data_IF_479071952926
#
_entry.id   IF_479071952926
#
_cell.length_a   1.000
_cell.length_b   1.000
_cell.length_c   1.000
_cell.angle_alpha   90.00
_cell.angle_beta   90.00
_cell.angle_gamma   90.00
#
_symmetry.space_group_name_H-M   'P 1'
#
loop_
_entity.id
_entity.type
_entity.pdbx_description
1 polymer ?
#
# COMPACT_ATOMS: atom_id res chain seq x y z
N UNK A 1 11.44 -37.10 -44.98
CA UNK A 1 11.33 -36.36 -43.69
C UNK A 1 10.38 -35.47 -43.06
N UNK A 2 9.94 -36.66 -41.95
CA UNK A 2 8.12 -36.28 -41.71
C UNK A 2 8.20 -34.50 -41.15
N UNK A 3 7.20 -33.79 -40.81
CA UNK A 3 7.31 -32.68 -40.31
C UNK A 3 7.36 -32.60 -38.80
N UNK A 4 6.78 -33.77 -38.14
CA UNK A 4 7.21 -33.80 -36.56
C UNK A 4 9.19 -34.25 -36.43
N UNK A 5 9.56 -35.16 -37.16
CA UNK A 5 11.08 -35.43 -37.76
C UNK A 5 11.79 -34.19 -37.31
N UNK A 6 11.13 -33.28 -38.34
CA UNK A 6 11.98 -31.92 -38.42
C UNK A 6 11.88 -31.15 -37.17
N UNK A 7 10.75 -30.78 -35.99
CA UNK A 7 10.26 -30.22 -35.25
C UNK A 7 11.38 -30.91 -34.01
N UNK A 8 11.23 -32.33 -34.00
CA UNK A 8 12.23 -33.31 -32.87
C UNK A 8 13.74 -32.97 -32.89
N UNK A 9 14.25 -32.73 -34.28
CA UNK A 9 15.85 -32.08 -34.53
C UNK A 9 15.83 -30.37 -34.49
N UNK A 10 14.96 -29.80 -34.61
CA UNK A 10 15.10 -28.17 -34.17
C UNK A 10 14.86 -28.24 -32.57
N UNK A 11 14.44 -28.76 -32.11
CA UNK A 11 14.23 -28.74 -30.53
C UNK A 11 15.38 -28.73 -29.55
N UNK A 12 16.46 -29.76 -30.79
CA UNK A 12 17.96 -29.30 -29.85
C UNK A 12 18.61 -28.15 -30.10
N UNK A 13 18.37 -27.38 -31.37
CA UNK A 13 18.75 -26.29 -31.91
C UNK A 13 18.30 -25.32 -31.28
N UNK A 14 17.09 -25.15 -31.13
CA UNK A 14 16.34 -24.21 -29.74
C UNK A 14 15.23 -24.74 -29.09
N UNK A 15 16.05 -24.96 -28.05
CA UNK A 15 14.92 -25.58 -27.02
C UNK A 15 14.48 -24.80 -25.97
N UNK A 16 14.85 -23.71 -25.92
CA UNK A 16 14.35 -22.41 -25.74
C UNK A 16 12.67 -21.83 -25.83
N UNK A 17 12.59 -21.94 -27.51
CA UNK A 17 11.43 -22.26 -28.32
C UNK A 17 10.52 -22.86 -28.12
N UNK A 18 10.95 -24.58 -27.69
CA UNK A 18 9.53 -25.25 -27.67
C UNK A 18 8.31 -25.01 -26.96
N UNK A 19 7.70 -24.99 -27.40
CA UNK A 19 6.24 -24.50 -26.89
C UNK A 19 4.84 -25.45 -26.76
N UNK A 20 4.10 -25.58 -26.19
CA UNK A 20 3.25 -25.94 -26.02
C UNK A 20 1.92 -24.91 -26.08
N UNK A 21 0.49 -25.85 -26.84
CA UNK A 21 -0.45 -24.95 -27.17
C UNK A 21 -1.18 -24.39 -26.04
N UNK A 22 -1.90 -23.31 -25.46
CA UNK A 22 -2.56 -22.97 -24.59
C UNK A 22 -4.18 -23.67 -24.72
N UNK A 23 -4.37 -23.75 -23.42
CA UNK A 23 -5.48 -24.45 -22.95
C UNK A 23 -7.16 -24.15 -24.00
N UNK A 24 -7.06 -22.47 -23.83
CA UNK A 24 -8.23 -22.17 -24.38
C UNK A 24 -8.39 -21.74 -25.75
N UNK A 25 -6.88 -21.37 -26.47
CA UNK A 25 -6.50 -20.92 -27.70
C UNK A 25 -5.88 -22.15 -28.33
N UNK A 26 -6.20 -22.54 -29.47
CA UNK A 26 -5.57 -23.69 -30.62
C UNK A 26 -4.98 -22.68 -31.22
N UNK A 27 -4.57 -21.25 -31.28
CA UNK A 27 -3.86 -20.60 -32.49
C UNK A 27 -2.15 -20.11 -31.73
N UNK A 28 -2.36 -20.11 -30.01
CA UNK A 28 -1.46 -19.43 -29.02
C UNK A 28 -0.93 -20.46 -28.50
N UNK A 29 0.25 -20.23 -28.18
CA UNK A 29 1.36 -21.11 -27.40
C UNK A 29 2.46 -20.46 -26.77
N UNK A 30 2.73 -21.31 -25.40
CA UNK A 30 3.91 -20.63 -24.19
C UNK A 30 4.94 -21.32 -24.71
N UNK A 31 6.11 -20.55 -24.94
CA UNK A 31 7.41 -21.17 -25.11
C UNK A 31 8.17 -21.28 -23.63
N UNK A 32 9.47 -22.40 -23.59
CA UNK A 32 9.66 -22.59 -22.50
C UNK A 32 10.61 -21.12 -22.13
N UNK A 33 10.80 -20.23 -22.45
CA UNK A 33 11.27 -19.16 -21.97
C UNK A 33 10.39 -17.96 -21.54
N UNK A 34 8.69 -18.61 -20.87
CA UNK A 34 8.30 -18.26 -21.26
C UNK A 34 7.12 -17.08 -21.88
N UNK A 35 7.71 -16.98 -23.01
CA UNK A 35 6.80 -16.31 -23.76
C UNK A 35 5.87 -16.96 -24.56
N UNK A 36 4.72 -15.86 -24.61
CA UNK A 36 3.36 -16.22 -25.54
C UNK A 36 3.94 -15.64 -26.50
N UNK A 37 3.37 -16.75 -27.64
CA UNK A 37 3.66 -16.55 -29.13
C UNK A 37 1.83 -16.75 -29.46
N UNK A 38 1.83 -16.19 -31.11
CA UNK A 38 0.43 -16.69 -31.92
C UNK A 38 0.91 -16.93 -32.94
N UNK A 39 0.13 -17.87 -34.02
CA UNK A 39 0.27 -18.47 -35.05
C UNK A 39 -0.79 -17.16 -35.64
N UNK A 40 -0.61 -17.56 -37.51
CA UNK A 40 -1.70 -17.16 -37.95
C UNK A 40 -3.00 -17.80 -38.35
N UNK A 41 -4.19 -16.87 -38.26
CA UNK A 41 -5.47 -17.86 -38.33
C UNK A 41 -5.35 -18.77 -39.33
N UNK A 42 -4.90 -18.60 -40.52
CA UNK A 42 -4.81 -19.75 -41.49
C UNK A 42 -3.55 -20.84 -41.52
N UNK A 43 -2.88 -20.91 -40.42
CA UNK A 43 -1.83 -21.38 -40.17
C UNK A 43 -2.39 -23.29 -40.44
N UNK A 44 -1.74 -24.27 -40.98
CA UNK A 44 -2.02 -25.41 -40.97
C UNK A 44 -0.89 -26.20 -39.43
N UNK A 45 -0.31 -25.41 -38.45
CA UNK A 45 -0.19 -25.55 -37.50
C UNK A 45 -1.25 -25.48 -36.01
N UNK A 46 -2.26 -25.09 -36.59
CA UNK A 46 -3.47 -25.14 -35.78
C UNK A 46 -3.85 -26.59 -35.03
N UNK A 47 -3.38 -26.18 -33.43
CA UNK A 47 -4.01 -27.30 -32.80
C UNK A 47 -2.75 -28.18 -32.77
N UNK A 48 -1.84 -28.21 -33.00
CA UNK A 48 -0.51 -28.80 -32.88
C UNK A 48 -0.28 -28.85 -31.09
N UNK A 49 -0.45 -30.27 -30.57
CA UNK A 49 0.02 -29.96 -29.36
C UNK A 49 1.67 -29.42 -28.99
N UNK A 50 2.43 -29.44 -29.45
CA UNK A 50 3.87 -28.80 -29.48
C UNK A 50 4.57 -28.24 -30.68
N UNK A 51 5.19 -27.98 -30.46
CA UNK A 51 5.78 -27.27 -31.77
C UNK A 51 7.12 -25.99 -31.44
N UNK A 52 8.40 -26.18 -32.28
CA UNK A 52 9.28 -25.32 -31.66
C UNK A 52 9.74 -24.08 -33.23
N UNK A 53 9.53 -22.77 -32.18
CA UNK A 53 9.50 -22.09 -32.87
C UNK A 53 10.98 -21.43 -33.28
N UNK A 54 10.93 -21.46 -34.82
CA UNK A 54 12.62 -21.29 -35.47
C UNK A 54 12.54 -19.11 -35.54
N UNK A 55 11.73 -18.58 -36.31
CA UNK A 55 11.05 -17.36 -36.54
C UNK A 55 10.16 -16.83 -36.16
N UNK A 56 10.11 -15.40 -35.04
CA UNK A 56 9.53 -14.99 -34.36
C UNK A 56 9.69 -13.38 -34.83
N UNK A 57 8.41 -13.12 -34.65
CA UNK A 57 8.27 -11.31 -35.20
C UNK A 57 7.57 -10.63 -33.81
N UNK A 58 8.19 -9.90 -33.03
CA UNK A 58 8.02 -8.74 -31.85
C UNK A 58 6.89 -8.16 -32.32
N UNK A 59 5.70 -8.17 -31.16
CA UNK A 59 4.54 -7.55 -31.33
C UNK A 59 4.29 -7.05 -29.85
N UNK A 60 3.39 -6.05 -30.01
CA UNK A 60 3.18 -5.24 -28.57
C UNK A 60 2.76 -6.36 -27.35
N UNK A 61 1.93 -7.10 -27.93
CA UNK A 61 1.09 -8.41 -26.86
C UNK A 61 1.55 -9.91 -27.16
N UNK A 62 1.74 -10.19 -27.75
CA UNK A 62 2.36 -11.68 -28.38
C UNK A 62 3.62 -11.90 -29.37
N UNK A 63 4.20 -12.26 -29.52
CA UNK A 63 4.85 -12.42 -30.63
C UNK A 63 4.43 -13.31 -31.75
N UNK A 64 4.10 -12.87 -32.67
CA UNK A 64 3.61 -13.44 -34.31
C UNK A 64 4.50 -14.87 -34.34
N UNK A 65 4.20 -15.92 -34.56
CA UNK A 65 5.29 -17.21 -35.28
C UNK A 65 5.07 -16.85 -36.70
N UNK A 66 6.34 -16.80 -37.42
CA UNK A 66 6.57 -16.92 -38.62
C UNK A 66 7.06 -18.31 -39.13
N UNK A 67 7.54 -18.91 -38.28
CA UNK A 67 8.16 -20.25 -38.61
C UNK A 67 8.13 -20.99 -37.56
N UNK A 68 7.54 -22.87 -38.04
CA UNK A 68 7.49 -23.28 -36.30
C UNK A 68 7.66 -24.76 -37.22
N UNK A 69 7.88 -25.90 -36.47
CA UNK A 69 7.65 -27.18 -36.85
C UNK A 69 6.46 -28.04 -35.90
N UNK A 70 6.01 -28.71 -35.69
CA UNK A 70 5.35 -29.64 -35.28
C UNK A 70 6.15 -30.59 -34.17
N UNK A 71 6.19 -30.72 -33.23
CA UNK A 71 6.79 -31.89 -32.05
C UNK A 71 6.39 -32.79 -31.64
N UNK A 72 7.13 -34.23 -31.33
CA UNK A 72 6.53 -35.33 -30.37
C UNK A 72 6.70 -35.30 -29.17
N UNK A 73 5.94 -35.05 -28.47
CA UNK A 73 5.67 -34.77 -26.88
C UNK A 73 6.61 -35.96 -26.35
N UNK A 74 6.49 -37.77 -26.81
CA UNK A 74 7.39 -38.55 -26.27
C UNK A 74 8.65 -38.47 -26.76
N UNK A 75 8.96 -37.63 -27.71
CA UNK A 75 10.48 -37.78 -27.72
C UNK A 75 10.67 -36.55 -27.37
N UNK A 76 10.61 -35.57 -26.89
CA UNK A 76 10.51 -34.23 -25.92
C UNK A 76 10.68 -35.03 -24.13
N UNK A 77 10.15 -35.71 -24.01
CA UNK A 77 10.39 -36.23 -22.95
C UNK A 77 11.58 -37.34 -22.69
N UNK A 78 11.61 -38.11 -23.89
CA UNK A 78 12.70 -38.73 -23.93
C UNK A 78 14.50 -38.39 -23.95
N UNK A 79 14.42 -36.97 -24.74
CA UNK A 79 15.21 -36.41 -25.11
C UNK A 79 15.44 -35.21 -24.02
N UNK A 80 14.82 -34.79 -23.24
CA UNK A 80 14.81 -33.58 -22.72
C UNK A 80 14.20 -33.70 -21.63
N UNK A 81 14.34 -35.19 -20.71
CA UNK A 81 13.72 -35.46 -19.47
C UNK A 81 14.02 -34.42 -17.76
N UNK A 82 15.05 -33.92 -17.99
CA UNK A 82 15.78 -32.88 -16.95
C UNK A 82 15.01 -31.98 -16.88
N UNK A 83 13.90 -31.55 -18.36
CA UNK A 83 13.15 -30.15 -18.52
C UNK A 83 11.66 -30.42 -18.21
N UNK A 84 11.18 -31.16 -17.53
CA UNK A 84 10.11 -32.15 -16.73
C UNK A 84 10.50 -32.29 -15.62
N UNK A 85 9.51 -31.43 -14.69
CA UNK A 85 9.46 -31.03 -13.80
C UNK A 85 8.10 -30.94 -12.73
N UNK A 86 8.61 -31.71 -11.50
CA UNK A 86 6.61 -31.94 -10.40
C UNK A 86 7.19 -30.56 -9.42
N UNK A 87 6.67 -29.14 -9.26
CA UNK A 87 6.77 -28.78 -8.19
C UNK A 87 5.52 -28.60 -7.65
N UNK A 88 5.77 -28.70 -6.28
CA UNK A 88 4.38 -27.75 -5.21
C UNK A 88 4.68 -26.36 -5.63
N UNK A 89 3.80 -25.79 -5.74
CA UNK A 89 3.32 -24.37 -5.48
C UNK A 89 2.41 -24.08 -4.87
N UNK A 90 3.00 -22.74 -4.18
CA UNK A 90 1.51 -22.21 -3.29
C UNK A 90 1.08 -20.62 -4.30
N UNK A 91 0.33 -20.67 -4.66
CA UNK A 91 -0.39 -19.32 -5.29
C UNK A 91 -1.58 -18.61 -4.96
N UNK A 92 -1.52 -17.27 -4.91
CA UNK A 92 -2.68 -16.77 -4.23
C UNK A 92 -4.15 -16.73 -5.38
N UNK A 93 -5.07 -17.08 -4.98
CA UNK A 93 -6.45 -16.94 -5.44
C UNK A 93 -6.91 -15.89 -5.08
N UNK A 94 -7.18 -14.75 -5.65
CA UNK A 94 -8.00 -13.95 -6.15
C UNK A 94 -9.50 -14.04 -5.87
N UNK A 95 -10.32 -14.64 -6.34
CA UNK A 95 -11.57 -14.95 -6.56
C UNK A 95 -11.54 -15.63 -5.00
N UNK A 96 -10.99 -16.74 -4.46
CA UNK A 96 -11.11 -16.78 -2.92
C UNK A 96 -10.61 -15.77 -1.85
N UNK A 97 -10.25 -15.12 -1.92
CA UNK A 97 -8.62 -14.46 -1.18
C UNK A 97 -8.26 -15.27 -0.52
N UNK A 98 -7.84 -16.34 -1.33
CA UNK A 98 -6.79 -17.55 -0.30
C UNK A 98 -5.32 -18.29 -1.04
N UNK A 99 -4.88 -18.66 -0.39
CA UNK A 99 -3.77 -18.90 -0.88
C UNK A 99 -4.37 -20.90 -1.51
N UNK A 100 -3.76 -21.43 -1.91
CA UNK A 100 -3.68 -22.70 -2.73
C UNK A 100 -2.91 -23.22 -3.03
N UNK A 101 -2.21 -24.66 -2.40
CA UNK A 101 -0.80 -25.51 -2.83
C UNK A 101 -1.62 -26.27 -4.09
N UNK A 102 -0.48 -25.96 -4.86
CA UNK A 102 -0.93 -27.16 -6.63
C UNK A 102 0.59 -27.44 -6.35
N UNK A 103 0.40 -28.87 -6.84
CA UNK A 103 1.13 -29.70 -7.42
C UNK A 103 1.03 -29.43 -9.40
N UNK A 104 2.21 -28.47 -9.61
CA UNK A 104 2.40 -28.42 -11.39
C UNK A 104 3.27 -29.16 -11.97
N UNK A 105 3.16 -29.78 -12.85
CA UNK A 105 3.87 -30.74 -13.60
C UNK A 105 4.79 -29.66 -15.01
N UNK A 106 5.56 -29.42 -15.22
CA UNK A 106 5.70 -27.96 -15.68
C UNK A 106 7.18 -29.20 -16.84
N UNK A 107 7.19 -28.08 -18.21
CA UNK A 107 8.14 -28.19 -19.20
C UNK A 107 9.07 -26.62 -19.17
N UNK A 108 10.36 -26.60 -18.09
CA UNK A 108 10.58 -25.19 -17.57
C UNK A 108 9.88 -24.03 -17.24
N UNK A 109 9.28 -23.15 -17.85
CA UNK A 109 8.42 -22.37 -17.92
C UNK A 109 6.63 -22.78 -17.77
N UNK A 110 6.41 -23.48 -18.61
CA UNK A 110 5.39 -23.94 -19.22
C UNK A 110 4.87 -24.86 -18.04
N UNK A 111 3.84 -24.74 -17.39
CA UNK A 111 2.38 -25.01 -16.69
C UNK A 111 2.02 -26.24 -17.66
N UNK A 112 2.38 -27.60 -17.23
CA UNK A 112 1.20 -28.76 -18.52
C UNK A 112 0.32 -29.27 -17.57
N UNK A 113 0.19 -28.99 -16.25
CA UNK A 113 -1.06 -30.00 -15.83
C UNK A 113 -0.42 -29.36 -13.95
N UNK A 114 -1.80 -28.50 -13.28
CA UNK A 114 -1.88 -28.29 -11.98
C UNK A 114 -3.17 -29.09 -11.34
N UNK A 115 -2.56 -29.40 -10.25
CA UNK A 115 -3.51 -30.38 -9.60
C UNK A 115 -3.81 -29.59 -7.61
N UNK A 116 -4.45 -29.94 -7.50
CA UNK A 116 -4.63 -29.53 -5.80
C UNK A 116 -3.63 -30.64 -4.75
N UNK A 117 -2.84 -30.03 -3.85
CA UNK A 117 -1.69 -30.59 -3.68
C UNK A 117 -1.88 -30.70 -2.18
N UNK A 118 -2.76 -30.58 -1.75
CA UNK A 118 -3.61 -30.68 -0.13
C UNK A 118 -3.14 -29.29 1.09
N UNK A 119 -2.79 -29.01 2.46
CA UNK A 119 -2.51 -27.51 2.51
C UNK A 119 -1.28 -27.00 2.29
N UNK A 120 -1.60 -25.66 2.14
CA UNK A 120 -0.76 -24.90 2.45
C UNK A 120 0.59 -25.35 3.32
N UNK A 121 1.64 -25.03 2.97
CA UNK A 121 3.05 -25.00 3.99
C UNK A 121 3.23 -24.04 4.56
N UNK A 122 3.52 -23.28 5.67
CA UNK A 122 3.25 -22.09 6.74
C UNK A 122 4.69 -21.34 6.15
N UNK A 123 5.78 -21.81 5.91
CA UNK A 123 7.01 -21.62 5.21
C UNK A 123 6.67 -21.30 3.81
N UNK A 124 5.84 -21.61 2.80
CA UNK A 124 5.56 -21.30 1.72
C UNK A 124 4.33 -19.84 1.71
N UNK A 125 3.63 -20.09 2.96
CA UNK A 125 3.17 -19.25 2.52
C UNK A 125 3.06 -17.91 3.03
N UNK A 126 3.87 -17.32 3.92
CA UNK A 126 4.14 -15.91 4.21
C UNK A 126 4.65 -15.53 2.79
N UNK A 127 5.62 -16.17 1.77
CA UNK A 127 6.29 -15.46 0.60
C UNK A 127 5.08 -15.45 -0.49
N UNK A 128 4.37 -16.26 -0.62
CA UNK A 128 2.59 -16.31 -1.20
C UNK A 128 1.70 -14.94 -0.87
N UNK A 129 1.68 -14.87 0.51
CA UNK A 129 1.05 -13.67 0.91
C UNK A 129 1.48 -12.47 0.76
N UNK A 130 2.99 -12.37 0.81
CA UNK A 130 3.83 -11.37 0.40
C UNK A 130 3.80 -10.35 -1.17
N UNK A 131 3.88 -11.89 -1.97
CA UNK A 131 3.44 -11.43 -3.58
C UNK A 131 2.06 -11.44 -3.61
N UNK A 132 1.34 -11.59 -2.65
CA UNK A 132 -0.32 -11.26 -3.20
C UNK A 132 -0.48 -9.87 -2.93
N UNK A 133 0.65 -9.56 -1.64
CA UNK A 133 0.46 -7.93 -1.45
C UNK A 133 1.18 -6.99 -2.38
N UNK A 134 2.29 -7.41 -2.96
CA UNK A 134 3.01 -7.06 -4.26
C UNK A 134 2.24 -6.66 -5.16
N UNK A 135 1.24 -7.26 -5.39
CA UNK A 135 0.07 -7.48 -7.09
C UNK A 135 -1.04 -6.76 -6.42
N UNK A 136 -1.77 -7.09 -5.35
CA UNK A 136 -3.02 -6.24 -5.08
C UNK A 136 -2.95 -4.83 -4.35
N UNK A 137 -1.51 -4.59 -4.01
CA UNK A 137 -0.98 -3.10 -3.37
C UNK A 137 -1.06 -3.40 -1.39
N UNK A 138 -0.70 -2.11 -1.19
CA UNK A 138 -0.92 -1.76 -0.09
C UNK A 138 -2.49 -1.82 1.14
N UNK A 139 -3.06 -1.21 0.16
CA UNK A 139 -4.67 -0.93 0.23
C UNK A 139 -5.49 -2.33 0.83
N UNK A 140 -4.71 -3.70 0.78
CA UNK A 140 -5.21 -4.78 1.29
C UNK A 140 -4.75 -5.05 1.95
N UNK A 141 -3.42 -4.55 2.93
CA UNK A 141 -3.73 -4.62 4.62
C UNK A 141 -4.20 -4.22 5.18
N UNK A 142 -4.64 -4.28 6.80
CA UNK A 142 -5.79 -4.00 7.60
C UNK A 142 -5.04 -2.53 7.53
N UNK A 143 -4.88 -1.22 7.62
CA UNK A 143 -4.99 -0.32 7.99
C UNK A 143 -6.02 0.18 8.88
N UNK A 144 -5.48 0.72 10.54
CA UNK A 144 -6.04 1.36 11.11
C UNK A 144 -6.07 2.72 11.34
N UNK A 145 -6.73 3.99 11.27
CA UNK A 145 -6.60 5.25 11.30
C UNK A 145 -5.63 6.06 12.07
N UNK A 146 -5.11 5.22 13.28
CA UNK A 146 -4.41 5.34 14.10
C UNK A 146 -2.89 5.14 13.49
N UNK A 147 -2.66 3.75 12.56
CA UNK A 147 -1.29 3.32 12.01
C UNK A 147 -1.74 4.61 10.70
N UNK A 148 -2.26 4.85 10.14
CA UNK A 148 -2.55 5.98 9.16
C UNK A 148 -1.74 7.37 9.82
N UNK A 149 -2.23 7.52 10.43
CA UNK A 149 -2.38 8.90 11.30
C UNK A 149 -0.43 8.60 12.07
N UNK A 150 0.02 7.78 12.62
CA UNK A 150 1.07 7.55 12.66
C UNK A 150 2.06 7.58 11.07
N UNK A 151 2.05 7.14 10.13
CA UNK A 151 2.61 7.12 9.24
C UNK A 151 2.81 8.64 8.07
N UNK A 152 1.81 9.03 9.01
CA UNK A 152 1.50 10.78 8.41
C UNK A 152 2.47 11.42 9.15
N UNK A 153 2.73 10.93 10.55
CA UNK A 153 3.68 12.16 11.48
C UNK A 153 5.10 11.28 11.14
N UNK A 154 5.28 10.68 11.07
CA UNK A 154 6.68 9.80 10.28
C UNK A 154 6.94 10.70 9.18
N UNK A 155 6.34 10.61 7.69
CA UNK A 155 6.27 11.73 6.82
C UNK A 155 6.69 12.73 7.33
N UNK A 156 5.53 13.40 7.89
CA UNK A 156 6.10 15.21 8.61
C UNK A 156 7.33 15.56 9.03
N UNK A 157 7.51 14.58 9.68
CA UNK A 157 8.92 14.99 10.83
C UNK A 157 10.19 14.52 9.81
N UNK A 158 10.36 13.97 8.76
CA UNK A 158 11.09 13.28 7.72
C UNK A 158 11.55 14.90 6.90
N UNK A 159 10.36 15.45 6.70
CA UNK A 159 10.42 16.76 5.89
C UNK A 159 11.18 18.09 6.79
N UNK A 160 10.13 18.00 8.30
CA UNK A 160 10.61 19.11 9.03
C UNK A 160 11.39 18.99 9.71
N UNK A 161 12.12 17.84 10.00
CA UNK A 161 13.29 17.50 11.25
C UNK A 161 14.39 16.41 10.25
N UNK A 162 15.08 16.31 8.87
CA UNK A 162 15.39 15.73 8.73
C UNK A 162 16.76 15.09 9.17
N UNK A 163 17.50 16.09 10.36
CA UNK A 163 18.21 15.32 11.41
C UNK A 163 18.13 14.25 11.99
N UNK A 164 16.25 13.56 12.16
CA UNK A 164 15.95 12.84 12.50
C UNK A 164 16.23 11.47 12.04
N UNK A 165 16.62 11.57 10.54
CA UNK A 165 16.95 10.39 9.93
C UNK A 165 16.06 9.29 9.67
N UNK A 166 14.75 9.45 9.84
CA UNK A 166 13.62 8.66 9.91
C UNK A 166 13.26 7.66 8.23
N UNK A 167 13.44 6.68 8.25
CA UNK A 167 13.08 5.97 7.30
C UNK A 167 11.95 6.31 6.33
N UNK A 168 11.84 5.94 5.33
CA UNK A 168 10.68 5.93 4.53
C UNK A 168 9.69 4.92 3.80
N UNK A 169 8.68 5.68 5.22
CA UNK A 169 7.12 4.60 4.90
C UNK A 169 6.28 4.92 3.74
N UNK A 170 6.52 5.97 3.09
CA UNK A 170 5.69 5.79 1.88
C UNK A 170 5.65 4.43 1.04
N UNK A 171 4.23 4.83 0.35
CA UNK A 171 4.04 3.40 -0.76
C UNK A 171 4.95 2.79 -1.58
N UNK A 172 5.61 3.44 -2.40
CA UNK A 172 6.69 3.05 -3.25
C UNK A 172 8.25 2.13 -1.96
N UNK A 173 8.08 3.13 -1.30
CA UNK A 173 9.41 2.51 -0.40
C UNK A 173 8.69 1.25 0.44
N UNK A 174 7.72 1.22 0.41
CA UNK A 174 7.05 -0.05 1.61
C UNK A 174 6.57 -0.93 0.84
N UNK A 175 5.92 -0.77 -0.45
CA UNK A 175 6.36 -1.92 -1.39
C UNK A 175 7.56 -2.61 -2.45
N UNK A 176 8.34 -1.68 -2.41
CA UNK A 176 9.94 -2.22 -2.70
C UNK A 176 10.66 -3.30 -1.56
N UNK A 177 9.99 -3.17 -0.16
CA UNK A 177 10.84 -3.72 0.91
C UNK A 177 9.89 -4.60 1.48
N UNK A 178 8.89 -5.28 0.98
CA UNK A 178 7.62 -6.06 1.73
C UNK A 178 8.26 -7.32 2.08
N UNK A 179 9.40 -8.00 1.61
CA UNK A 179 10.25 -9.33 1.82
C UNK A 179 10.94 -8.40 3.37
N UNK A 180 11.07 -7.23 3.74
CA UNK A 180 12.02 -7.44 5.10
C UNK A 180 10.64 -7.08 6.22
N UNK A 181 9.94 -6.42 5.74
CA UNK A 181 9.18 -5.80 7.02
C UNK A 181 7.84 -6.74 6.80
N UNK A 182 7.02 -7.13 6.01
CA UNK A 182 5.76 -7.67 5.91
C UNK A 182 5.78 -8.95 5.87
N UNK A 183 6.91 -9.49 5.22
CA UNK A 183 7.03 -11.14 5.32
C UNK A 183 6.90 -11.89 6.81
N UNK A 184 7.66 -11.30 7.81
CA UNK A 184 7.76 -11.71 9.09
C UNK A 184 6.87 -11.78 10.12
N UNK A 185 5.88 -10.80 9.39
CA UNK A 185 4.65 -10.80 10.29
C UNK A 185 3.58 -11.80 9.43
N UNK A 186 3.27 -12.05 8.31
CA UNK A 186 3.08 -13.49 8.10
C UNK A 186 3.66 -14.99 8.64
N UNK A 187 4.08 -14.60 9.78
CA UNK A 187 4.99 -15.87 9.80
C UNK A 187 3.87 -16.85 10.46
N UNK A 188 3.21 -18.41 10.45
CA UNK A 188 2.28 -18.71 10.29
C UNK A 188 0.92 -18.58 10.14
N UNK A 189 0.50 -17.52 9.13
CA UNK A 189 -0.17 -17.30 8.59
C UNK A 189 -0.80 -17.80 7.18
N UNK A 190 -1.59 -18.11 6.85
CA UNK A 190 -2.55 -19.08 5.43
C UNK A 190 -3.06 -18.02 4.51
N UNK A 191 -3.84 -16.85 5.58
CA UNK A 191 -4.89 -16.01 4.60
C UNK A 191 -4.43 -14.46 5.03
N UNK A 192 -4.70 -13.82 3.97
CA UNK A 192 -4.50 -12.59 4.37
C UNK A 192 -5.16 -11.61 5.37
N UNK A 193 -6.57 -11.34 5.44
CA UNK A 193 -7.07 -11.83 6.68
C UNK A 193 -6.73 -12.21 8.14
N UNK A 194 -6.13 -12.67 8.02
CA UNK A 194 -5.12 -13.37 9.29
C UNK A 194 -4.29 -12.23 10.08
N UNK A 195 -3.91 -11.27 9.24
CA UNK A 195 -2.86 -10.01 9.81
C UNK A 195 -3.77 -9.02 10.38
N UNK A 196 -3.56 -8.68 11.62
CA UNK A 196 -4.37 -8.04 12.82
C UNK A 196 -3.55 -6.58 12.16
N UNK A 197 -4.69 -5.46 12.62
CA UNK A 197 -4.22 -4.10 12.76
C UNK A 197 -2.77 -3.84 13.27
N UNK A 198 -3.10 -4.23 14.60
CA UNK A 198 -1.68 -4.31 15.45
C UNK A 198 -0.44 -4.74 15.22
N UNK A 199 -0.56 -6.19 14.70
CA UNK A 199 0.23 -6.85 13.74
C UNK A 199 1.19 -5.88 12.50
N UNK A 200 -0.07 -5.19 11.51
CA UNK A 200 0.76 -4.60 10.66
C UNK A 200 1.41 -3.57 11.51
N UNK A 201 1.00 -2.83 12.44
CA UNK A 201 1.34 -1.77 13.10
C UNK A 201 2.85 -2.20 13.86
N UNK A 202 2.94 -3.26 14.62
CA UNK A 202 4.34 -3.65 14.93
C UNK A 202 5.25 -4.13 14.00
N UNK A 203 5.09 -4.66 12.75
CA UNK A 203 5.85 -4.85 11.48
C UNK A 203 6.28 -3.36 11.13
N UNK A 204 5.26 -2.73 11.19
CA UNK A 204 5.83 -1.51 10.34
C UNK A 204 7.09 -0.34 11.45
N UNK A 205 6.98 -0.43 13.05
CA UNK A 205 7.29 -0.19 13.81
C UNK A 205 8.67 -0.41 13.95
N UNK A 206 8.75 -1.70 13.99
CA UNK A 206 10.29 -2.47 14.10
C UNK A 206 11.34 -1.59 13.15
N UNK A 207 10.93 -1.17 12.27
CA UNK A 207 11.93 -0.59 10.64
C UNK A 207 12.41 0.73 12.02
N UNK A 208 12.31 1.36 12.93
CA UNK A 208 12.99 1.87 13.61
C UNK A 208 13.13 1.67 14.99
N UNK A 209 14.61 2.28 15.17
CA UNK A 209 15.04 2.28 16.74
C UNK A 209 14.04 2.56 17.55
N UNK A 210 14.18 2.41 18.73
CA UNK A 210 13.16 2.54 19.94
C UNK A 210 13.56 4.50 19.86
N UNK A 211 14.27 4.82 20.50
CA UNK A 211 14.88 6.17 20.24
C UNK A 211 14.21 6.83 19.02
N UNK A 212 14.35 6.50 18.11
CA UNK A 212 13.17 7.40 16.63
C UNK A 212 11.63 6.79 17.16
N UNK A 213 11.24 5.88 17.61
CA UNK A 213 10.04 6.01 18.37
C UNK A 213 9.74 6.61 18.65
N UNK A 214 10.61 7.24 20.09
CA UNK A 214 10.03 8.55 20.95
C UNK A 214 10.09 9.93 20.42
N UNK A 215 10.86 9.97 19.74
CA UNK A 215 11.61 11.53 19.16
C UNK A 215 10.37 11.68 18.12
N UNK A 216 9.14 10.39 17.70
CA UNK A 216 8.33 10.92 17.12
C UNK A 216 7.18 11.34 17.81
N UNK A 217 7.04 10.79 19.13
CA UNK A 217 6.16 10.99 20.10
C UNK A 217 6.11 12.28 20.83
N UNK A 218 7.46 12.74 20.76
CA UNK A 218 7.81 13.94 21.16
C UNK A 218 7.87 15.12 20.20
N UNK A 219 8.37 15.18 18.88
CA UNK A 219 8.04 16.22 18.52
C UNK A 219 6.96 16.05 17.31
N UNK A 220 6.32 15.91 17.01
CA UNK A 220 5.11 14.87 16.33
C UNK A 220 4.03 14.91 17.40
N UNK A 221 3.25 15.09 18.36
CA UNK A 221 2.57 14.71 19.26
C UNK A 221 1.19 14.00 18.79
N UNK A 222 0.37 13.43 19.92
CA UNK A 222 -0.72 12.79 19.09
C UNK A 222 -2.06 13.96 19.10
N UNK A 223 -1.58 14.46 20.96
CA UNK A 223 -2.38 15.89 21.86
C UNK A 223 -1.47 16.53 21.78
N UNK A 224 -2.34 17.74 21.88
CA UNK A 224 -1.36 18.58 22.98
C UNK A 224 -2.79 19.42 23.71
N UNK A 225 -2.05 20.18 24.65
CA UNK A 225 -2.26 20.90 25.56
C UNK A 225 -2.71 22.78 24.91
N UNK A 226 -4.22 22.81 25.19
CA UNK A 226 -4.81 24.04 25.05
C UNK A 226 -4.73 24.89 26.58
N UNK A 227 -5.32 26.21 26.40
CA UNK A 227 -5.11 26.73 27.61
C UNK A 227 -6.42 26.74 28.03
N UNK A 228 -7.53 26.13 28.01
CA UNK A 228 -8.66 25.49 28.65
C UNK A 228 -8.14 24.28 29.99
N UNK A 229 -6.99 23.92 29.34
CA UNK A 229 -6.82 22.52 30.70
C UNK A 229 -6.82 21.42 29.78
N UNK A 230 -7.73 21.25 28.25
CA UNK A 230 -7.91 19.96 27.81
C UNK A 230 -7.23 19.75 26.83
N UNK A 231 -6.38 18.52 26.73
CA UNK A 231 -6.20 17.70 25.29
C UNK A 231 -6.59 18.04 24.09
N UNK A 232 -6.40 18.37 23.19
CA UNK A 232 -6.91 17.96 21.78
C UNK A 232 -6.13 17.16 20.52
N UNK A 233 -6.73 16.33 19.99
CA UNK A 233 -6.20 15.57 19.14
C UNK A 233 -5.31 16.80 18.46
N UNK A 234 -4.29 15.94 17.85
CA UNK A 234 -4.09 16.46 16.45
C UNK A 234 -4.14 15.49 14.62
N UNK A 235 -4.27 16.05 14.07
CA UNK A 235 -4.58 15.54 12.90
C UNK A 235 -3.61 15.53 11.83
N UNK A 236 -2.84 14.12 11.74
CA UNK A 236 -2.08 14.09 10.77
C UNK A 236 -2.76 13.48 9.23
N UNK A 237 -2.54 13.92 8.35
CA UNK A 237 -2.25 13.39 7.20
C UNK A 237 -1.51 13.84 5.55
N UNK A 238 -1.48 12.73 4.70
CA UNK A 238 -0.92 12.90 3.41
C UNK A 238 -1.78 13.21 2.58
N UNK A 239 -1.44 14.02 1.20
CA UNK A 239 -2.24 13.79 -0.06
C UNK A 239 -2.17 12.54 -0.57
N UNK A 240 -2.53 13.10 -1.98
CA UNK A 240 -2.49 11.64 -2.61
C UNK A 240 -1.14 11.63 -3.66
N UNK A 241 -0.41 12.38 -3.25
CA UNK A 241 1.24 11.81 -3.64
C UNK A 241 1.60 11.31 -2.50
N UNK A 242 0.97 11.41 -1.37
CA UNK A 242 1.83 10.91 -0.22
C UNK A 242 2.90 11.63 0.66
N UNK A 243 2.45 13.00 0.80
CA UNK A 243 2.98 14.09 0.71
C UNK A 243 2.34 14.94 1.77
N UNK A 244 3.41 14.99 3.47
CA UNK A 244 2.88 15.26 4.34
C UNK A 244 2.04 16.88 4.28
N UNK A 245 0.92 17.00 4.44
CA UNK A 245 -0.63 18.11 4.96
C UNK A 245 0.15 18.62 6.14
N UNK A 246 -0.46 19.85 6.35
CA UNK A 246 0.05 20.55 7.44
C UNK A 246 -1.08 20.30 8.67
N UNK A 247 -0.38 19.84 10.06
CA UNK A 247 -0.86 19.14 10.92
C UNK A 247 -1.96 20.06 10.84
N UNK A 248 -3.49 19.00 11.55
CA UNK A 248 -5.03 19.91 11.71
C UNK A 248 -5.03 19.65 13.23
N UNK A 249 -5.69 21.27 14.06
CA UNK A 249 -5.95 21.10 15.42
C UNK A 249 -7.63 21.97 15.85
N UNK A 250 -8.32 21.01 15.51
CA UNK A 250 -9.83 21.27 15.75
C UNK A 250 -10.11 21.58 16.98
N UNK A 251 -10.66 23.11 17.43
CA UNK A 251 -10.65 23.25 18.83
C UNK A 251 -11.64 24.14 19.09
N UNK A 252 -12.54 24.49 19.48
CA UNK A 252 -13.47 25.26 20.10
C UNK A 252 -12.67 26.83 20.31
N UNK A 253 -13.29 27.54 19.84
CA UNK A 253 -12.50 29.47 19.67
C UNK A 253 -12.29 29.92 21.46
N UNK A 254 -12.70 29.32 22.10
CA UNK A 254 -12.60 29.72 24.10
C UNK A 254 -11.85 28.64 24.46
N UNK A 255 -11.30 27.77 24.10
CA UNK A 255 -10.35 26.88 24.83
C UNK A 255 -8.99 27.83 24.00
N UNK A 256 -8.97 28.89 23.18
CA UNK A 256 -7.72 29.31 22.75
C UNK A 256 -7.23 30.38 23.55
N UNK A 257 -8.43 31.34 24.27
CA UNK A 257 -8.29 32.64 25.19
C UNK A 257 -6.98 32.42 25.53
N UNK A 258 -6.17 33.56 25.99
CA UNK A 258 -5.10 33.74 26.42
C UNK A 258 -3.74 33.46 26.09
N UNK A 259 -3.85 32.66 24.87
CA UNK A 259 -3.24 31.99 23.97
C UNK A 259 -2.92 33.26 22.45
N UNK A 260 -1.64 33.86 22.44
CA UNK A 260 -1.80 34.56 21.17
C UNK A 260 -1.18 34.50 20.13
N UNK A 261 -0.59 33.53 19.81
CA UNK A 261 0.02 32.75 19.02
C UNK A 261 -0.19 31.41 18.33
N UNK A 262 0.39 31.00 17.25
CA UNK A 262 -0.25 29.40 17.20
C UNK A 262 0.47 28.59 17.57
N UNK A 263 0.22 27.44 18.27
CA UNK A 263 0.46 26.34 18.53
C UNK A 263 1.35 25.64 17.88
N UNK A 264 2.87 25.68 18.00
CA UNK A 264 3.69 24.32 17.09
C UNK A 264 4.03 23.11 17.60
N UNK A 265 4.69 22.51 16.78
CA UNK A 265 5.31 21.28 16.59
C UNK A 265 6.39 21.41 16.28
N UNK A 266 7.21 19.65 16.49
CA UNK A 266 8.57 20.15 15.63
C UNK A 266 9.53 21.08 15.97
N UNK A 267 9.66 21.24 17.20
CA UNK A 267 10.43 22.05 18.16
C UNK A 267 10.23 23.77 17.69
N UNK A 268 8.91 24.33 17.78
CA UNK A 268 8.65 25.21 16.89
C UNK A 268 8.66 25.82 15.46
N UNK A 269 8.85 24.50 14.85
CA UNK A 269 8.92 24.47 13.44
C UNK A 269 8.07 25.09 12.52
N UNK A 270 6.55 23.63 13.31
CA UNK A 270 5.63 23.85 12.16
C UNK A 270 4.72 24.56 12.89
N UNK A 271 3.53 25.71 12.63
CA UNK A 271 2.20 25.74 13.31
C UNK A 271 1.05 24.70 12.96
N UNK A 272 0.60 24.56 13.69
CA UNK A 272 -0.93 24.05 13.38
C UNK A 272 -1.94 24.38 12.31
N UNK A 273 -2.37 23.64 11.61
CA UNK A 273 -3.52 24.58 10.93
C UNK A 273 -4.65 24.50 11.99
N UNK A 274 -5.31 25.84 12.76
CA UNK A 274 -6.33 25.74 13.39
C UNK A 274 -7.79 25.92 12.70
N UNK A 275 -8.67 24.66 12.76
CA UNK A 275 -10.02 24.97 12.85
C UNK A 275 -10.79 25.12 13.98
N UNK A 276 -11.41 26.53 13.91
CA UNK A 276 -11.39 27.08 14.87
C UNK A 276 -13.14 26.71 14.94
N UNK A 277 -13.68 26.25 16.00
CA UNK A 277 -15.10 25.79 16.21
C UNK A 277 -15.86 26.87 17.19
N UNK A 278 -16.98 27.03 17.00
CA UNK A 278 -18.21 27.43 17.91
C UNK A 278 -18.29 26.70 18.66
N UNK A 279 -18.93 27.16 20.37
CA UNK A 279 -19.48 26.18 21.38
C UNK A 279 -20.19 25.50 21.04
N UNK A 280 -20.62 25.34 19.97
CA UNK A 280 -21.12 24.19 19.43
C UNK A 280 -20.87 23.10 18.24
N UNK A 281 -19.39 23.22 18.15
CA UNK A 281 -18.45 22.47 17.64
C UNK A 281 -18.60 22.53 15.95
N UNK A 282 -19.34 23.92 15.30
CA UNK A 282 -19.46 24.05 14.03
C UNK A 282 -18.46 25.02 13.78
N UNK A 283 -17.61 24.74 12.28
CA UNK A 283 -16.61 25.28 12.02
C UNK A 283 -16.95 26.75 12.04
N UNK A 284 -15.75 27.85 12.08
CA UNK A 284 -16.02 29.30 12.24
C UNK A 284 -14.81 29.90 11.20
N UNK A 285 -13.64 28.93 11.58
CA UNK A 285 -12.46 30.05 10.83
C UNK A 285 -11.43 28.65 10.99
N UNK A 286 -10.64 28.78 9.74
CA UNK A 286 -9.15 27.86 9.40
C UNK A 286 -8.06 28.90 9.38
N UNK A 287 -7.19 29.17 10.02
CA UNK A 287 -6.18 29.99 10.34
C UNK A 287 -4.89 28.78 10.68
N UNK A 288 -3.43 29.62 10.31
CA UNK A 288 -2.43 29.21 10.94
C UNK A 288 -1.74 30.41 11.46
N UNK A 289 -2.99 31.57 11.08
CA UNK A 289 -1.88 32.65 11.73
C UNK A 289 -2.76 33.48 13.27
N UNK A 290 -3.16 32.48 14.37
CA UNK A 290 -3.79 32.63 15.62
C UNK A 290 -4.22 34.63 15.66
N UNK A 291 -2.61 34.89 16.26
CA UNK A 291 -2.57 36.91 15.98
C UNK A 291 -2.75 37.62 15.03
N UNK A 292 -3.02 37.32 14.22
CA UNK A 292 -3.77 37.88 12.73
C UNK A 292 -5.60 37.71 13.02
N UNK A 293 -5.92 36.45 13.36
CA UNK A 293 -7.23 35.86 13.55
C UNK A 293 -7.77 37.14 14.70
N UNK A 294 -7.20 36.85 15.66
CA UNK A 294 -7.50 37.77 16.92
C UNK A 294 -7.90 39.24 16.59
N UNK A 295 -6.53 39.84 15.95
CA UNK A 295 -7.01 41.18 15.83
C UNK A 295 -8.22 41.64 14.61
N UNK A 296 -7.97 40.77 13.83
CA UNK A 296 -8.86 41.45 12.45
C UNK A 296 -9.98 40.24 12.11
N UNK A 297 -10.11 39.11 12.46
CA UNK A 297 -11.31 38.44 12.33
C UNK A 297 -11.93 38.37 13.49
N UNK A 298 -11.55 38.21 14.39
CA UNK A 298 -12.36 37.98 16.00
C UNK A 298 -13.62 38.68 16.44
N UNK A 299 -13.15 40.27 16.04
CA UNK A 299 -14.35 41.18 15.90
C UNK A 299 -15.49 40.93 15.50
N UNK A 300 -15.39 40.54 14.42
CA UNK A 300 -16.76 40.41 13.35
C UNK A 300 -17.31 38.68 13.96
N UNK A 301 -16.87 37.74 14.21
CA UNK A 301 -16.79 36.53 15.09
C UNK A 301 -17.73 36.57 15.99
N UNK A 302 -16.90 37.29 17.21
CA UNK A 302 -17.75 37.61 18.49
C UNK A 302 -19.10 38.50 18.29
N UNK A 303 -19.06 39.46 17.33
CA UNK A 303 -20.55 40.02 17.07
C UNK A 303 -21.50 39.09 16.30
N UNK A 304 -21.54 38.03 16.07
CA UNK A 304 -22.37 36.75 15.39
C UNK A 304 -22.44 36.05 16.59
N UNK A 305 -21.71 35.33 17.19
CA UNK A 305 -21.19 34.65 17.75
C UNK A 305 -22.44 34.74 19.23
N UNK A 306 -22.04 36.25 19.54
CA UNK A 306 -22.47 36.65 21.02
C UNK A 306 -24.17 36.23 21.46
N UNK A 307 -24.41 36.65 19.85
CA UNK A 307 -26.25 36.59 19.93
C UNK A 307 -26.39 35.19 19.71
N UNK A 308 -25.57 34.59 19.55
CA UNK A 308 -26.25 32.95 19.20
C UNK A 308 -25.94 32.26 20.49
N UNK A 309 -24.80 32.39 20.84
CA UNK A 309 -24.34 31.47 22.65
C UNK A 309 -23.73 32.64 23.60
N UNK A 310 -25.13 33.29 23.89
CA UNK A 310 -25.07 34.35 24.80
C UNK A 310 -24.55 33.76 26.35
N UNK A 311 -24.29 32.81 26.38
CA UNK A 311 -23.67 32.01 27.86
C UNK A 311 -22.33 31.51 28.02
N UNK A 312 -21.83 32.09 26.20
CA UNK A 312 -20.10 32.11 26.25
C UNK A 312 -19.25 33.14 26.70
N UNK A 313 -18.25 32.76 27.52
CA UNK A 313 -17.41 33.99 27.18
C UNK A 313 -16.58 34.84 25.71
N UNK A 314 -17.32 35.92 25.58
CA UNK A 314 -17.04 36.49 24.23
C UNK A 314 -16.12 37.88 24.54
N UNK A 315 -14.66 37.94 25.08
CA UNK A 315 -13.98 38.97 25.91
C UNK A 315 -13.81 39.89 24.97
N UNK A 316 -13.57 41.22 25.41
CA UNK A 316 -12.96 41.93 24.05
C UNK A 316 -11.44 41.98 23.80
N UNK A 317 -11.06 41.40 24.71
CA UNK A 317 -9.25 40.75 24.86
C UNK A 317 -9.04 39.43 25.13
N UNK A 318 -8.85 38.97 23.69
CA UNK A 318 -9.24 37.62 23.23
C UNK A 318 -7.33 37.05 24.18
N UNK A 319 -6.29 37.68 23.95
CA UNK A 319 -5.25 37.47 24.03
C UNK A 319 -4.83 37.29 25.77
N UNK A 320 -5.57 37.51 26.87
CA UNK A 320 -5.25 38.02 27.92
C UNK A 320 -6.78 37.18 28.85
N UNK A 321 -7.10 36.95 28.30
CA UNK A 321 -8.89 36.51 28.25
C UNK A 321 -8.94 34.62 29.02
N UNK A 322 -9.33 34.12 29.98
CA UNK A 322 -9.10 33.58 30.78
C UNK A 322 -9.90 31.87 29.53
N UNK A 323 -9.67 31.01 29.57
CA UNK A 323 -10.07 29.61 28.23
C UNK A 323 -10.88 28.91 29.37
N UNK A 324 -11.87 28.67 28.43
CA UNK A 324 -12.54 27.37 29.32
C UNK A 324 -13.60 26.60 27.52
N UNK A 325 -13.80 25.51 28.80
CA UNK A 325 -14.31 24.33 27.60
C UNK A 325 -15.56 24.32 27.64
N UNK A 326 -16.30 25.15 29.33
CA UNK A 326 -17.62 24.91 29.27
C UNK A 326 -18.51 26.45 29.02
N UNK A 327 -19.62 26.46 29.00
CA UNK A 327 -20.20 27.75 29.26
C UNK A 327 -20.47 28.11 30.63
N UNK A 328 -20.87 29.54 30.90
CA UNK A 328 -21.16 29.89 32.16
C UNK A 328 -21.85 29.18 33.25
N UNK A 329 -21.95 29.02 34.72
CA UNK A 329 -22.92 28.19 35.01
C UNK A 329 -23.95 29.29 35.13
N UNK A 330 -25.57 28.45 35.39
CA UNK A 330 -26.78 29.17 35.50
C UNK A 330 -26.82 29.99 36.84
N UNK A 331 -26.59 31.48 36.43
CA UNK A 331 -27.21 32.12 37.99
C UNK A 331 -25.82 32.86 38.71
N UNK A 332 -24.68 33.24 37.47
CA UNK A 332 -23.07 34.03 38.08
C UNK A 332 -23.70 35.12 36.98
#
# INVERSE_FOLDING_TARGET
MEAHELGDLLAHAFPDRIGTRHPSDPLRYQLANGRSVRLFDNSDLRGEPWLVATELRHEAKDALLLRAAPADERYLRAQFPQRFAQEDVVRWDPERRALTALRETRFDRIVLDSRPAGRVKPAQAAAALTDAVRELGLQALPWSENLSQWRARVAGLRQWMPELELPDLGDAALLASLDDWLRPAFAGKTRLDALSEDELGEALKARLPWDRRQAIDRHAPVRIAVPSGMERRIDYSLDHAGQPQPPVLAVKLQELFGLADTPRIADGRVPLLLHLLSPGGRPLQVTQDLRNFWSSTYPEVKKEMKGRYPRHPWPDDPWTATASHRAKPRGT
#
